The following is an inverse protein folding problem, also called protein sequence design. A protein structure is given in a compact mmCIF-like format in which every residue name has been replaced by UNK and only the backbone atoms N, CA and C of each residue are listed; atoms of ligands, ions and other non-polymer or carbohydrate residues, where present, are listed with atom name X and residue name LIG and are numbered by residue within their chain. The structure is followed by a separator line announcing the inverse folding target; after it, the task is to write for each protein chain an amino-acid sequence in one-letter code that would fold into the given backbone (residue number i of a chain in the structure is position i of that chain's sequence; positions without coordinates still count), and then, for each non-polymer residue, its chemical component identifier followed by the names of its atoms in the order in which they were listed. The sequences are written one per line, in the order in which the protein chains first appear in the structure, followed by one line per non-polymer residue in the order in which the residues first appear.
data_IF_436272808187
#
_entry.id   IF_436272808187
#
_cell.length_a   1.000
_cell.length_b   1.000
_cell.length_c   1.000
_cell.angle_alpha   90.00
_cell.angle_beta   90.00
_cell.angle_gamma   90.00
#
_symmetry.space_group_name_H-M   'P 1'
#
loop_
_entity.id
_entity.type
_entity.pdbx_description
1 polymer ?
#
# COMPACT_ATOMS: atom_id res chain seq x y z
N UNK A 1 -10.07 15.38 -5.02
CA UNK A 1 -9.25 14.05 -5.72
C UNK A 1 -10.28 12.82 -5.63
N UNK A 2 -9.65 11.45 -6.22
CA UNK A 2 -10.63 10.33 -5.76
C UNK A 2 -9.93 9.72 -4.35
N UNK A 3 -10.79 9.10 -3.61
CA UNK A 3 -10.35 8.23 -2.28
C UNK A 3 -10.12 7.30 -3.24
N UNK A 4 -8.74 6.35 -2.82
CA UNK A 4 -8.58 5.34 -2.95
C UNK A 4 -8.30 4.22 -2.10
N UNK A 5 -8.89 3.15 -1.72
CA UNK A 5 -8.07 1.88 -0.57
C UNK A 5 -7.51 1.34 -1.70
N UNK A 6 -5.88 0.85 -1.10
CA UNK A 6 -4.98 0.15 -1.68
C UNK A 6 -4.36 -0.88 -0.31
N UNK A 7 -4.30 -2.18 -0.44
CA UNK A 7 -3.92 -3.15 0.09
C UNK A 7 -2.26 -3.60 -0.72
N UNK A 8 -0.61 -3.26 0.02
CA UNK A 8 0.19 -3.97 -0.37
C UNK A 8 0.29 -5.44 0.71
N UNK A 9 0.76 -5.63 -0.48
CA UNK A 9 1.01 -7.11 0.00
C UNK A 9 2.56 -7.68 -0.29
N UNK A 10 2.92 -7.94 0.58
CA UNK A 10 4.55 -8.45 1.31
C UNK A 10 4.83 -9.46 1.91
N UNK A 11 6.60 -9.32 2.33
CA UNK A 11 6.81 -10.02 3.72
C UNK A 11 7.19 -9.36 4.83
N UNK A 12 7.36 -9.52 5.92
CA UNK A 12 8.37 -8.95 7.06
C UNK A 12 9.33 -9.75 6.47
N UNK A 13 10.87 -8.75 6.03
CA UNK A 13 12.01 -9.58 5.83
C UNK A 13 12.71 -10.08 7.44
N UNK A 14 12.21 -9.81 8.17
CA UNK A 14 12.84 -9.99 9.60
C UNK A 14 12.26 -11.57 10.18
N UNK A 15 11.20 -11.48 10.39
CA UNK A 15 9.93 -12.85 10.49
C UNK A 15 10.28 -13.73 9.29
N UNK A 16 9.95 -13.33 7.91
CA UNK A 16 9.49 -13.64 7.25
C UNK A 16 8.36 -14.18 6.47
N UNK A 17 7.40 -13.76 7.62
CA UNK A 17 5.24 -14.15 7.52
C UNK A 17 5.35 -13.32 6.87
N UNK A 18 4.26 -13.24 5.87
CA UNK A 18 3.64 -12.23 4.94
C UNK A 18 2.55 -10.94 5.74
N UNK A 19 2.53 -10.52 4.41
CA UNK A 19 2.01 -9.04 6.02
C UNK A 19 1.24 -8.45 4.91
N UNK A 20 0.23 -7.80 4.95
CA UNK A 20 -0.75 -6.69 4.42
C UNK A 20 -1.04 -5.52 4.38
N UNK A 21 -0.35 -4.56 4.16
CA UNK A 21 -0.46 -3.48 4.56
C UNK A 21 -1.58 -2.26 3.60
N UNK A 22 -3.11 -1.92 4.42
CA UNK A 22 -4.35 -1.36 4.35
C UNK A 22 -3.65 -0.04 4.37
N UNK A 23 -4.37 0.98 3.18
CA UNK A 23 -4.18 2.16 3.44
C UNK A 23 -5.51 2.98 2.57
N UNK A 24 -5.74 4.29 2.95
CA UNK A 24 -6.98 5.13 2.33
C UNK A 24 -6.11 6.32 2.17
N UNK A 25 -5.85 6.93 0.73
CA UNK A 25 -5.60 7.70 0.24
C UNK A 25 -6.29 8.71 -0.73
N UNK A 26 -6.64 9.63 -0.71
CA UNK A 26 -7.02 10.90 -1.81
C UNK A 26 -5.58 11.31 -2.30
N UNK A 27 -6.00 10.86 -3.66
CA UNK A 27 -5.00 10.75 -4.88
C UNK A 27 -6.07 11.52 -5.80
N UNK A 28 -4.82 11.77 -6.81
CA UNK A 28 -5.33 12.44 -8.36
C UNK A 28 -5.43 11.18 -9.31
N UNK A 29 -4.78 9.97 -9.40
CA UNK A 29 -5.27 8.37 -9.87
C UNK A 29 -4.16 7.61 -9.24
N UNK A 30 -5.04 6.55 -9.74
CA UNK A 30 -4.68 4.79 -8.34
C UNK A 30 -2.63 4.73 -8.50
N UNK A 31 -2.33 5.05 -10.05
CA UNK A 31 -0.31 5.26 -9.42
C UNK A 31 -0.04 6.30 -8.58
N UNK A 32 -0.60 7.26 -8.19
CA UNK A 32 -0.57 8.75 -7.61
C UNK A 32 -0.75 8.23 -5.89
N UNK A 33 -2.07 7.20 -5.59
CA UNK A 33 -2.56 6.65 -4.45
C UNK A 33 -1.16 5.46 -3.91
N UNK A 34 -0.78 4.54 -5.12
CA UNK A 34 0.12 3.34 -4.99
C UNK A 34 1.28 4.23 -4.34
N UNK A 35 1.88 4.95 -5.02
CA UNK A 35 2.98 5.09 -4.61
C UNK A 35 3.48 6.04 -3.43
N UNK A 36 2.15 7.03 -2.93
CA UNK A 36 1.97 6.94 -1.59
C UNK A 36 1.62 6.63 -0.43
N UNK A 37 1.32 5.13 -0.99
CA UNK A 37 0.98 3.83 0.21
C UNK A 37 2.38 3.71 0.21
N UNK A 38 3.24 3.20 -0.91
CA UNK A 38 4.67 2.76 -0.55
C UNK A 38 5.63 3.62 0.20
N UNK A 39 5.50 4.60 0.16
CA UNK A 39 6.42 5.57 0.81
C UNK A 39 5.70 5.50 2.11
N UNK A 40 4.48 5.74 2.54
CA UNK A 40 3.82 5.49 3.81
C UNK A 40 4.23 4.13 4.53
N UNK A 41 4.75 2.90 3.63
CA UNK A 41 5.17 1.66 4.07
C UNK A 41 6.29 1.74 4.08
N UNK A 42 7.50 2.04 3.47
CA UNK A 42 8.99 2.37 3.63
C UNK A 42 9.22 3.25 4.94
N UNK A 43 8.55 4.37 5.52
CA UNK A 43 8.52 4.81 6.62
C UNK A 43 8.30 4.65 7.72
N UNK A 44 7.06 3.93 7.81
CA UNK A 44 6.44 3.20 9.31
C UNK A 44 6.81 1.55 9.12
N UNK A 45 6.82 1.26 7.80
CA UNK A 45 7.87 -1.11 8.35
C UNK A 45 9.01 -0.79 7.54
N UNK A 46 9.99 0.00 7.93
CA UNK A 46 11.25 -0.76 7.02
C UNK A 46 11.40 -1.95 6.99
N UNK A 47 11.03 -2.26 7.41
CA UNK A 47 11.45 -4.45 7.00
C UNK A 47 10.68 -4.82 6.39
N UNK A 48 9.45 -4.09 5.65
CA UNK A 48 8.23 -4.68 4.49
C UNK A 48 8.99 -4.69 3.30
N UNK A 49 8.78 -6.10 2.77
CA UNK A 49 8.75 -6.06 1.44
C UNK A 49 8.14 -6.42 0.42
N UNK A 50 7.72 -5.48 -0.34
CA UNK A 50 6.68 -5.80 -1.27
C UNK A 50 7.02 -6.89 -2.30
N UNK A 51 6.03 -7.94 -2.33
CA UNK A 51 6.13 -8.99 -3.17
C UNK A 51 4.92 -9.58 -3.82
N UNK A 52 4.07 -8.52 -4.26
CA UNK A 52 2.85 -8.87 -4.88
C UNK A 52 2.44 -7.46 -5.65
N UNK A 53 1.55 -7.62 -6.88
CA UNK A 53 0.36 -6.14 -7.06
C UNK A 53 -0.42 -6.05 -6.08
N UNK A 54 -0.29 -4.50 -5.66
CA UNK A 54 -1.13 -4.11 -4.07
C UNK A 54 -2.39 -4.07 -5.17
N UNK A 55 -3.70 -4.52 -4.27
CA UNK A 55 -4.98 -4.06 -4.96
C UNK A 55 -5.60 -2.39 -4.14
N UNK A 56 -6.08 -2.43 -5.38
CA UNK A 56 -6.59 -1.07 -5.64
C UNK A 56 -8.02 -0.75 -6.10
N UNK A 57 -9.11 -0.17 -4.89
CA UNK A 57 -10.23 -0.08 -5.22
C UNK A 57 -10.51 1.37 -5.12
N UNK A 58 -11.23 1.98 -6.37
CA UNK A 58 -11.62 3.34 -6.10
C UNK A 58 -12.94 3.27 -5.30
N UNK A 59 -12.91 4.17 -3.96
CA UNK A 59 -14.39 4.29 -2.81
C UNK A 59 -15.14 5.38 -3.78
N UNK A 60 -15.98 5.03 -4.30
CA UNK A 60 -17.07 5.91 -4.43
C UNK A 60 -17.82 6.44 -2.70
N UNK A 61 -18.20 7.75 -2.94
CA UNK A 61 -19.31 8.50 -1.78
C UNK A 61 -20.05 7.76 -1.56
#
# INVERSE_FOLDING_TARGET
MAKFSIMLFGIDSYTKENLYLPYKLEARNANAAVREARKHAKSAYPEFIEDGEPDVEVVKR
#
